data_IF_652291868182
#
_entry.id   IF_652291868182
#
_cell.length_a   1.000
_cell.length_b   1.000
_cell.length_c   1.000
_cell.angle_alpha   90.00
_cell.angle_beta   90.00
_cell.angle_gamma   90.00
#
_symmetry.space_group_name_H-M   'P 1'
#
loop_
_entity.id
_entity.type
_entity.pdbx_description
1 polymer ?
#
# COMPACT_ATOMS: atom_id res chain seq x y z
N UNK A 1 8.12 -10.83 11.73
CA UNK A 1 7.08 -9.41 10.98
C UNK A 1 6.84 -9.75 9.83
N UNK A 2 5.67 -10.42 9.06
CA UNK A 2 5.30 -10.24 7.70
C UNK A 2 5.37 -8.67 6.57
N UNK A 3 5.21 -8.48 5.69
CA UNK A 3 5.55 -7.01 4.95
C UNK A 3 4.04 -6.56 5.47
N UNK A 4 2.81 -7.48 5.35
CA UNK A 4 1.31 -7.24 5.54
C UNK A 4 1.17 -6.50 7.14
N UNK A 5 1.88 -6.95 7.53
CA UNK A 5 2.33 -7.04 9.30
C UNK A 5 2.86 -5.57 9.45
N UNK A 6 3.95 -5.24 8.87
CA UNK A 6 4.95 -4.15 8.87
C UNK A 6 3.61 -2.61 8.07
N UNK A 7 3.60 -3.38 7.20
CA UNK A 7 2.73 -2.10 6.89
C UNK A 7 0.96 -1.63 7.63
N UNK A 8 0.87 -2.32 8.22
CA UNK A 8 -0.65 -2.27 9.06
C UNK A 8 0.05 -1.72 10.20
N UNK A 9 1.55 -1.89 11.08
CA UNK A 9 1.81 -1.57 11.95
C UNK A 9 2.34 0.11 11.68
N UNK A 10 3.15 0.31 10.71
CA UNK A 10 3.30 1.17 10.12
C UNK A 10 2.37 2.69 10.55
N UNK A 11 1.33 2.29 9.83
CA UNK A 11 -0.39 2.70 9.63
C UNK A 11 -1.08 3.00 10.37
N UNK A 12 -0.58 2.53 11.81
CA UNK A 12 -0.99 2.28 12.94
C UNK A 12 -2.83 1.45 12.96
N UNK A 13 -3.26 0.62 11.65
CA UNK A 13 -4.24 -0.43 11.81
C UNK A 13 -3.96 -1.62 12.63
N UNK A 14 -4.99 -1.85 13.49
CA UNK A 14 -5.20 -3.46 13.77
C UNK A 14 -5.47 -4.81 12.67
N UNK A 15 -5.29 -6.11 13.26
CA UNK A 15 -5.34 -6.88 12.55
C UNK A 15 -6.98 -6.55 11.28
N UNK A 16 -7.98 -6.69 11.61
CA UNK A 16 -9.42 -6.19 11.54
C UNK A 16 -9.85 -5.43 10.93
N UNK A 17 -8.81 -4.54 10.98
CA UNK A 17 -9.62 -2.97 10.98
C UNK A 17 -9.46 -2.58 9.46
N UNK A 18 -10.45 -1.83 9.08
CA UNK A 18 -10.75 -1.17 7.50
C UNK A 18 -9.54 -0.48 7.35
N UNK A 19 -8.72 -0.53 6.25
CA UNK A 19 -7.65 0.29 5.55
C UNK A 19 -8.19 0.62 4.22
N UNK A 20 -8.14 1.46 3.75
CA UNK A 20 -8.34 2.01 2.17
C UNK A 20 -7.32 1.57 1.61
N UNK A 21 -7.79 0.88 -0.23
CA UNK A 21 -7.12 1.08 -0.86
C UNK A 21 -6.17 2.10 -1.52
N UNK A 22 -5.00 2.51 -1.55
CA UNK A 22 -4.31 3.63 -2.08
C UNK A 22 -4.89 3.93 -3.46
N UNK A 23 -5.48 2.97 -4.30
CA UNK A 23 -5.57 3.42 -6.04
C UNK A 23 -7.05 3.92 -5.69
N UNK A 24 -7.70 3.38 -4.83
CA UNK A 24 -9.34 3.84 -5.29
C UNK A 24 -10.43 3.82 -4.07
N UNK A 25 -9.13 3.54 -2.93
CA UNK A 25 -10.06 3.80 -1.33
C UNK A 25 -11.15 2.76 -1.12
N UNK A 26 -11.38 1.89 -1.87
CA UNK A 26 -12.38 0.68 -1.74
C UNK A 26 -11.47 -0.02 -0.85
N UNK A 27 -11.67 -1.11 0.45
CA UNK A 27 -11.17 -1.60 1.04
C UNK A 27 -10.32 -2.55 0.49
N UNK A 28 -9.10 -2.12 1.71
CA UNK A 28 -8.01 -3.06 1.11
C UNK A 28 -7.61 -4.53 1.87
N UNK A 29 -7.18 -5.13 1.09
CA UNK A 29 -7.40 -6.70 1.40
C UNK A 29 -5.97 -7.14 1.21
N UNK A 30 -5.14 -6.46 0.85
CA UNK A 30 -3.52 -6.81 0.45
C UNK A 30 -3.05 -6.08 0.92
N UNK A 31 -1.39 -6.30 0.69
CA UNK A 31 -0.14 -5.00 0.50
C UNK A 31 0.67 -5.57 -0.33
N UNK A 32 0.74 -4.86 -1.64
CA UNK A 32 1.65 -4.99 -2.46
C UNK A 32 2.75 -4.56 -2.62
N UNK A 33 3.86 -5.09 -3.33
CA UNK A 33 4.72 -4.23 -3.44
C UNK A 33 5.13 -3.74 -4.73
N UNK A 34 5.09 -1.75 -4.47
CA UNK A 34 5.05 -1.35 -5.57
C UNK A 34 6.01 -1.53 -6.93
N UNK A 35 7.52 -1.95 -6.43
CA UNK A 35 8.77 -2.97 -7.25
C UNK A 35 8.41 -4.25 -6.50
N UNK A 36 8.40 -5.05 -7.67
CA UNK A 36 8.19 -6.86 -7.35
C UNK A 36 9.33 -7.08 -6.63
N UNK A 37 8.87 -7.92 -5.51
CA UNK A 37 9.93 -8.90 -4.82
C UNK A 37 11.52 -9.39 -6.15
N UNK A 38 10.60 -10.45 -7.31
CA UNK A 38 11.34 -10.56 -7.74
C UNK A 38 12.21 -10.15 -8.82
N UNK A 39 11.90 -8.36 -8.77
CA UNK A 39 13.09 -7.24 -9.48
C UNK A 39 13.82 -6.68 -8.23
N UNK A 40 14.03 -6.94 -7.32
CA UNK A 40 14.51 -6.53 -6.57
C UNK A 40 13.97 -5.09 -5.58
N UNK A 41 12.82 -5.50 -5.32
CA UNK A 41 11.54 -5.06 -4.16
C UNK A 41 12.04 -5.31 -3.20
N UNK A 42 11.82 -4.31 -1.80
CA UNK A 42 12.36 -4.64 -0.39
C UNK A 42 11.11 -4.27 0.20
N UNK A 43 11.15 -5.12 1.37
CA UNK A 43 9.76 -5.19 2.26
C UNK A 43 9.89 -3.73 3.31
N UNK A 44 10.78 -3.06 2.82
CA UNK A 44 10.36 -1.21 3.34
C UNK A 44 9.67 -1.07 2.72
N UNK A 45 8.99 0.31 4.29
CA UNK A 45 7.66 0.59 3.80
C UNK A 45 6.88 1.69 2.49
N UNK A 46 8.05 2.09 2.20
CA UNK A 46 7.63 2.88 0.74
C UNK A 46 8.04 1.94 -0.04
N UNK A 47 7.69 0.79 -0.19
CA UNK A 47 7.71 -0.27 -1.10
C UNK A 47 6.23 -0.79 -0.77
N UNK A 48 5.51 -0.47 0.01
CA UNK A 48 4.51 -1.04 0.61
C UNK A 48 3.10 -0.77 0.34
N UNK A 49 2.19 -1.04 -0.55
CA UNK A 49 1.36 -0.05 -1.02
C UNK A 49 -0.35 -1.38 -0.64
N UNK A 50 -1.14 -0.57 0.33
CA UNK A 50 -2.10 -1.04 0.56
C UNK A 50 -3.83 -0.94 -0.93
N UNK A 51 -3.72 -2.45 -1.33
CA UNK A 51 -4.96 -2.47 -2.42
C UNK A 51 -5.39 -3.71 -2.27
N UNK A 52 -6.87 -3.17 -2.87
CA UNK A 52 -8.01 -3.98 -3.29
C UNK A 52 -7.86 -5.02 -4.08
N UNK A 53 -8.42 -6.21 -4.53
CA UNK A 53 -8.31 -7.43 -5.19
C UNK A 53 -8.09 -6.87 -6.48
N UNK A 54 -8.99 -5.84 -7.20
CA UNK A 54 -9.09 -5.23 -8.73
C UNK A 54 -7.69 -4.76 -8.78
N UNK A 55 -7.11 -3.53 -7.53
CA UNK A 55 -6.60 -2.80 -7.99
C UNK A 55 -4.92 -4.08 -8.26
N UNK A 56 -4.98 -4.62 -7.44
CA UNK A 56 -4.22 -5.58 -7.36
C UNK A 56 -3.93 -6.56 -8.43
N UNK A 57 -4.82 -6.68 -8.92
CA UNK A 57 -4.92 -7.52 -10.23
C UNK A 57 -4.59 -6.25 -11.56
N UNK A 58 -4.64 -5.41 -11.25
CA UNK A 58 -4.13 -4.37 -12.53
C UNK A 58 -3.04 -4.33 -12.24
N UNK A 59 -2.42 -4.42 -11.05
CA UNK A 59 -0.56 -4.15 -10.98
C UNK A 59 0.01 -5.56 -11.45
N UNK A 60 -0.74 -6.84 -12.01
CA UNK A 60 0.05 -7.71 -12.69
C UNK A 60 -0.33 -8.14 -13.98
N UNK A 61 -1.34 -7.19 -14.44
CA UNK A 61 -1.62 -7.20 -15.76
C UNK A 61 -1.18 -6.14 -15.98
N UNK A 62 -0.57 -5.34 -15.73
CA UNK A 62 0.48 -4.27 -16.05
C UNK A 62 -0.43 -3.02 -16.60
N UNK A 63 -1.41 -2.78 -16.00
CA UNK A 63 -2.26 -1.62 -16.05
C UNK A 63 -1.96 -0.80 -14.82
N UNK A 64 -1.60 -1.02 -14.02
CA UNK A 64 -0.79 -0.15 -13.06
C UNK A 64 0.72 -0.78 -12.96
N UNK A 65 1.58 0.22 -13.37
CA UNK A 65 3.12 -0.03 -13.25
C UNK A 65 3.57 0.05 -11.95
N UNK A 66 4.91 -0.21 -11.73
CA UNK A 66 5.64 -0.17 -10.60
C UNK A 66 5.95 1.72 -10.33
N UNK A 67 6.02 2.34 -11.16
CA UNK A 67 6.20 3.75 -11.23
C UNK A 67 4.51 4.14 -10.63
N UNK A 68 3.98 3.40 -11.04
CA UNK A 68 2.71 4.24 -10.87
C UNK A 68 1.88 4.21 -9.11
N UNK A 69 2.58 3.06 -9.18
CA UNK A 69 2.13 1.93 -7.92
C UNK A 69 3.34 3.02 -6.75
N UNK A 70 4.61 3.53 -6.88
CA UNK A 70 5.41 4.37 -6.02
C UNK A 70 4.74 5.74 -6.14
N UNK A 71 4.20 5.97 -7.04
CA UNK A 71 3.90 7.87 -6.51
C UNK A 71 2.65 7.91 -5.86
N UNK A 72 1.35 6.92 -6.60
CA UNK A 72 0.82 6.35 -5.30
C UNK A 72 0.64 6.19 -4.42
N UNK A 73 1.79 5.35 -3.63
CA UNK A 73 2.06 5.21 -2.81
C UNK A 73 2.79 6.82 -1.66
N UNK A 74 4.03 7.38 -2.36
CA UNK A 74 4.26 8.43 -1.26
C UNK A 74 3.44 9.56 -1.46
N UNK A 75 2.31 9.86 -2.18
CA UNK A 75 1.35 10.38 -1.93
C UNK A 75 0.61 10.09 -0.90
N UNK A 76 -0.30 8.60 -0.39
CA UNK A 76 -0.65 8.18 0.94
C UNK A 76 0.11 8.47 1.31
N UNK A 77 1.38 8.38 1.87
CA UNK A 77 2.59 8.70 3.07
C UNK A 77 2.44 9.73 3.15
N UNK A 78 2.56 10.84 2.47
CA UNK A 78 2.29 12.23 2.53
C UNK A 78 0.94 12.72 3.35
N UNK A 79 -0.24 12.29 2.76
CA UNK A 79 -1.49 12.32 3.00
C UNK A 79 -1.63 11.50 4.55
N UNK A 80 -0.88 10.88 4.77
CA UNK A 80 -1.38 9.92 6.29
C UNK A 80 0.00 10.64 7.21
N UNK A 81 0.87 11.25 6.87
CA UNK A 81 1.96 11.54 8.35
C UNK A 81 2.13 12.82 8.50
N UNK A 82 1.04 13.73 7.58
CA UNK A 82 1.23 15.12 8.36
C UNK A 82 0.12 15.73 9.05
N UNK A 83 0.20 16.73 10.11
CA UNK A 83 -0.40 17.45 11.71
C UNK A 83 -1.71 16.68 11.85
N UNK A 84 -2.42 16.32 10.33
CA UNK A 84 -3.99 15.74 10.68
C UNK A 84 -3.92 14.15 10.30
N UNK A 85 -2.64 13.13 11.00
CA UNK A 85 -2.27 11.59 10.97
C UNK A 85 -2.83 11.58 12.17
N UNK A 86 -4.07 11.48 12.82
CA UNK A 86 -4.65 10.66 13.87
C UNK A 86 -5.95 10.27 12.50
N UNK A 87 -6.26 8.89 12.34
CA UNK A 87 -7.05 8.17 11.56
C UNK A 87 -7.94 8.96 10.37
N UNK A 88 -8.33 8.65 9.88
CA UNK A 88 -8.88 8.55 8.12
C UNK A 88 -10.22 7.64 9.49
#
# INVERSE_FOLDING_TARGET
MTYKEKYKKHFGYALDEYYPCEVCRAPAVDVHHAKFKSRGGTDDIENLVGVCRSCHTDCHNEILSERDMAYIHRRFMVATTGPMGKKL
#
